data_IF_920430035595
#
_entry.id   IF_920430035595
#
_cell.length_a   1.000
_cell.length_b   1.000
_cell.length_c   1.000
_cell.angle_alpha   90.00
_cell.angle_beta   90.00
_cell.angle_gamma   90.00
#
_symmetry.space_group_name_H-M   'P 1'
#
loop_
_entity.id
_entity.type
_entity.pdbx_description
1 polymer ?
#
# COMPACT_ATOMS: atom_id res chain seq x y z
N UNK A 1 14.21 16.25 6.27
CA UNK A 1 14.52 15.78 5.32
C UNK A 1 13.10 15.09 4.04
N UNK A 2 13.53 14.88 3.00
CA UNK A 2 12.19 14.88 1.73
C UNK A 2 12.61 13.28 1.07
N UNK A 3 11.62 12.41 0.97
CA UNK A 3 11.49 11.27 0.17
C UNK A 3 10.32 11.44 -0.69
N UNK A 4 10.66 10.50 -2.17
CA UNK A 4 9.61 10.65 -3.25
C UNK A 4 9.08 9.43 -2.87
N UNK A 5 7.90 9.09 -3.11
CA UNK A 5 7.50 7.65 -3.37
C UNK A 5 6.50 7.34 -4.13
N UNK A 6 7.06 6.47 -5.00
CA UNK A 6 6.28 6.35 -6.31
C UNK A 6 5.38 5.82 -6.45
N UNK A 7 4.15 5.75 -6.53
CA UNK A 7 3.21 5.27 -6.12
C UNK A 7 2.16 4.08 -7.56
N UNK A 8 2.08 3.02 -6.73
CA UNK A 8 1.64 1.69 -7.34
C UNK A 8 -0.24 2.27 -8.04
N UNK A 9 -0.37 1.54 -8.80
CA UNK A 9 -1.65 1.39 -9.07
C UNK A 9 -2.73 2.23 -9.06
N UNK A 10 -3.25 2.34 -7.27
CA UNK A 10 -3.96 3.03 -6.56
C UNK A 10 -3.67 4.00 -6.10
N UNK A 11 -3.13 4.79 -6.56
CA UNK A 11 -2.75 6.22 -5.25
C UNK A 11 -3.06 6.88 -4.41
N UNK A 12 -4.39 6.56 -4.41
CA UNK A 12 -4.79 6.94 -3.13
C UNK A 12 -4.79 6.25 -1.98
N UNK A 13 -4.96 4.97 -2.37
CA UNK A 13 -5.03 3.77 -0.85
C UNK A 13 -2.79 3.55 -0.82
N UNK A 14 -2.29 4.05 -1.79
CA UNK A 14 -0.83 3.84 -2.08
C UNK A 14 -0.25 5.26 -0.87
N UNK A 15 -1.26 6.58 -0.59
CA UNK A 15 -0.66 7.22 0.06
C UNK A 15 -1.12 7.19 1.19
N UNK A 16 -2.18 7.01 1.09
CA UNK A 16 -2.95 6.76 2.62
C UNK A 16 -2.20 5.33 3.46
N UNK A 17 -1.60 4.48 2.53
CA UNK A 17 -0.90 3.15 3.48
C UNK A 17 0.53 4.29 4.11
N UNK A 18 1.69 5.18 2.89
CA UNK A 18 2.48 5.82 3.45
C UNK A 18 2.05 6.54 4.35
N UNK A 19 1.52 7.35 4.33
CA UNK A 19 1.18 8.74 5.91
C UNK A 19 0.48 7.55 7.28
N UNK A 20 -0.03 6.70 7.20
CA UNK A 20 -0.24 5.59 8.08
C UNK A 20 0.93 4.71 8.24
N UNK A 21 2.00 4.84 7.36
CA UNK A 21 3.52 3.54 7.46
C UNK A 21 4.14 5.22 8.84
N UNK A 22 3.62 6.06 7.80
CA UNK A 22 5.18 7.05 8.46
C UNK A 22 4.80 7.24 10.14
N UNK A 23 3.04 7.67 10.14
CA UNK A 23 2.68 7.60 11.58
C UNK A 23 3.03 6.44 12.56
N UNK A 24 3.18 5.37 12.53
CA UNK A 24 3.54 4.30 12.81
C UNK A 24 4.91 4.13 13.24
N UNK A 25 5.82 4.46 12.38
CA UNK A 25 7.19 4.74 12.61
C UNK A 25 7.06 6.15 13.47
N UNK A 26 6.51 7.19 13.90
CA UNK A 26 6.87 8.33 14.40
C UNK A 26 8.14 8.79 13.86
N UNK A 27 7.82 8.59 12.67
CA UNK A 27 9.02 9.38 11.30
C UNK A 27 8.70 10.66 11.21
N UNK A 28 8.21 10.84 12.28
CA UNK A 28 7.49 13.68 12.12
C UNK A 28 7.19 13.69 10.81
N UNK A 29 5.92 13.21 10.26
CA UNK A 29 5.60 13.08 8.74
C UNK A 29 4.72 14.45 8.98
N UNK A 30 5.08 15.51 8.18
CA UNK A 30 4.45 17.53 8.17
C UNK A 30 3.42 16.54 6.42
N UNK A 31 2.15 17.07 6.44
CA UNK A 31 1.24 16.58 5.16
C UNK A 31 1.33 18.08 4.89
N UNK A 32 1.59 19.30 5.05
CA UNK A 32 1.61 20.73 4.76
C UNK A 32 2.79 20.89 4.26
N UNK A 33 4.38 20.40 4.87
CA UNK A 33 5.22 20.11 3.91
C UNK A 33 5.50 19.15 2.91
N UNK A 34 4.26 18.58 2.69
CA UNK A 34 4.52 17.52 2.07
C UNK A 34 3.59 17.75 0.07
N UNK A 35 4.12 16.42 -0.65
CA UNK A 35 3.56 17.08 -2.53
C UNK A 35 2.52 15.99 -2.68
N UNK A 36 1.55 15.79 -3.37
CA UNK A 36 0.85 14.66 -3.46
C UNK A 36 0.71 15.05 -4.94
N UNK A 37 0.68 14.03 -5.71
CA UNK A 37 0.45 13.53 -6.91
C UNK A 37 0.14 12.10 -7.51
N UNK A 38 -1.30 12.08 -8.67
CA UNK A 38 -0.92 10.36 -8.76
C UNK A 38 0.12 9.26 -9.08
N UNK A 39 1.15 10.08 -9.43
CA UNK A 39 2.80 9.42 -9.41
C UNK A 39 3.17 9.30 -8.20
N UNK A 40 3.23 10.24 -8.01
CA UNK A 40 4.30 10.65 -6.70
C UNK A 40 3.97 11.18 -5.61
N UNK A 41 4.42 10.88 -4.15
CA UNK A 41 4.03 11.59 -2.76
C UNK A 41 5.41 12.15 -2.72
N UNK A 42 5.82 13.42 -2.62
CA UNK A 42 6.61 13.74 -1.93
C UNK A 42 6.69 14.31 -0.77
N UNK A 43 7.47 13.01 0.25
CA UNK A 43 6.77 13.06 1.63
C UNK A 43 7.75 14.26 2.82
N UNK A 44 7.41 14.99 3.61
CA UNK A 44 8.78 15.61 4.61
C UNK A 44 8.68 14.95 5.76
N UNK A 45 9.93 14.55 5.78
CA UNK A 45 9.97 13.94 7.65
C UNK A 45 11.00 14.34 8.28
N UNK A 46 11.05 14.09 9.98
CA UNK A 46 11.66 14.46 10.39
C UNK A 46 13.18 13.52 10.54
N UNK A 47 12.55 12.13 10.88
CA UNK A 47 13.20 11.12 10.87
C UNK A 47 14.17 10.11 9.23
N UNK A 48 14.97 9.86 9.58
CA UNK A 48 15.99 9.18 8.22
C UNK A 48 14.92 7.90 8.11
N UNK A 49 14.47 8.00 6.80
CA UNK A 49 14.10 6.28 6.37
C UNK A 49 15.10 5.55 5.55
N UNK A 50 15.08 4.22 5.57
CA UNK A 50 15.78 3.32 4.99
C UNK A 50 14.51 2.53 3.73
N UNK A 51 15.22 0.83 3.19
CA UNK A 51 14.89 0.48 2.61
C UNK A 51 14.40 -0.64 3.46
N UNK A 52 14.44 -1.00 4.78
CA UNK A 52 13.45 -1.66 5.13
C UNK A 52 12.32 -0.81 5.76
N UNK A 53 11.91 -0.23 6.03
CA UNK A 53 10.73 0.93 5.93
C UNK A 53 9.65 0.77 4.68
N UNK A 54 10.48 0.87 3.83
CA UNK A 54 9.89 0.81 2.11
C UNK A 54 9.41 -0.34 1.61
N UNK A 55 10.24 -1.43 2.50
CA UNK A 55 9.50 -2.98 1.87
C UNK A 55 8.51 -3.44 2.86
N UNK A 56 8.23 -2.53 3.68
CA UNK A 56 6.65 -2.44 4.58
C UNK A 56 5.74 -2.14 3.60
N UNK A 57 5.94 -1.48 2.68
CA UNK A 57 4.90 -1.02 2.08
C UNK A 57 4.36 -1.99 0.59
N UNK A 58 2.99 -1.75 0.58
CA UNK A 58 2.75 -2.81 -0.33
C UNK A 58 2.10 -1.50 -1.81
N UNK A 59 1.56 -0.71 -1.47
CA UNK A 59 1.09 -0.01 -2.35
C UNK A 59 2.32 1.21 -3.68
N UNK A 60 3.59 1.37 -3.08
CA UNK A 60 4.19 2.08 -3.34
C UNK A 60 5.43 0.93 -4.49
N UNK A 61 5.73 1.46 -5.70
CA UNK A 61 6.92 1.06 -5.91
C UNK A 61 8.36 0.64 -6.05
N UNK A 62 8.50 2.57 -6.07
CA UNK A 62 10.24 3.19 -5.49
C UNK A 62 10.05 3.81 -4.34
N UNK A 63 10.90 4.18 -3.64
CA UNK A 63 11.19 5.24 -2.49
C UNK A 63 12.40 5.99 -3.00
N UNK A 64 12.90 7.41 -3.02
CA UNK A 64 14.10 7.82 -3.21
C UNK A 64 14.14 9.37 -2.50
N UNK A 65 15.37 9.43 -1.79
CA UNK A 65 15.89 10.51 -1.22
C UNK A 65 15.92 11.15 -1.90
N UNK A 66 15.37 12.87 -1.63
CA UNK A 66 16.09 14.10 -2.37
C UNK A 66 17.22 14.55 -1.91
N UNK A 67 18.14 14.53 -2.88
CA UNK A 67 19.24 15.47 -2.43
C UNK A 67 20.13 16.48 -2.87
N UNK A 68 18.78 17.42 -3.50
CA UNK A 68 18.80 18.57 -4.19
C UNK A 68 17.66 19.00 -4.82
N UNK A 69 17.29 20.11 -4.11
CA UNK A 69 16.13 20.76 -5.40
C UNK A 69 17.13 22.09 -6.44
N UNK A 70 16.78 22.18 -6.79
CA UNK A 70 17.96 22.53 -8.78
C UNK A 70 17.23 23.05 -9.52
N UNK A 71 18.23 24.59 -10.10
CA UNK A 71 17.47 24.82 -11.51
C UNK A 71 18.45 24.43 -12.68
N UNK A 72 19.65 23.67 -11.79
CA UNK A 72 20.88 23.37 -13.24
C UNK A 72 20.58 21.65 -13.25
N UNK A 73 20.12 21.51 -13.64
CA UNK A 73 19.31 19.97 -13.73
C UNK A 73 20.70 18.81 -13.78
N UNK A 74 21.07 19.06 -15.55
CA UNK A 74 22.46 18.85 -15.75
C UNK A 74 23.92 18.61 -15.49
N UNK A 75 23.87 19.93 -14.66
CA UNK A 75 25.32 19.90 -13.68
C UNK A 75 25.36 19.11 -12.67
N UNK A 76 24.16 19.01 -12.00
CA UNK A 76 23.93 19.01 -10.43
C UNK A 76 23.38 17.07 -10.48
N UNK A 77 23.74 16.66 -12.00
CA UNK A 77 23.21 15.24 -12.27
C UNK A 77 24.02 14.94 -12.19
N UNK A 78 25.49 15.37 -13.44
CA UNK A 78 26.71 15.11 -13.05
C UNK A 78 27.68 14.65 -12.23
N UNK A 79 27.71 15.75 -11.27
CA UNK A 79 27.74 16.14 -10.03
C UNK A 79 27.60 14.71 -9.42
N UNK A 80 26.41 14.32 -8.99
CA UNK A 80 25.87 13.02 -8.26
C UNK A 80 25.76 11.92 -8.70
N UNK A 81 26.32 11.70 -9.74
CA UNK A 81 26.72 10.54 -10.87
C UNK A 81 28.49 10.11 -10.51
N UNK A 82 29.15 11.59 -10.96
CA UNK A 82 30.65 11.07 -10.26
C UNK A 82 30.86 10.86 -8.64
N UNK A 83 30.10 11.06 -8.07
CA UNK A 83 30.10 10.71 -6.42
C UNK A 83 29.50 9.01 -6.48
N UNK A 84 28.33 9.11 -7.13
CA UNK A 84 27.79 8.03 -7.00
C UNK A 84 28.29 6.45 -7.12
N UNK A 85 29.61 6.61 -7.61
CA UNK A 85 30.82 5.55 -8.02
C UNK A 85 32.16 5.97 -7.53
N UNK A 86 32.67 4.77 -6.95
CA UNK A 86 33.69 4.74 -5.77
C UNK A 86 34.33 3.98 -6.99
N UNK A 87 34.05 3.48 -8.18
CA UNK A 87 34.75 2.15 -9.47
C UNK A 87 35.09 3.18 -10.50
N UNK A 88 35.70 2.14 -11.07
CA UNK A 88 35.91 2.20 -13.00
C UNK A 88 34.56 2.59 -13.95
N UNK A 89 33.74 1.59 -13.15
CA UNK A 89 32.19 1.16 -13.74
C UNK A 89 31.45 2.11 -12.90
N UNK A 90 29.97 2.81 -13.73
CA UNK A 90 28.76 3.17 -13.09
C UNK A 90 27.85 2.69 -14.34
N UNK A 91 26.54 2.10 -13.70
CA UNK A 91 25.36 1.98 -14.64
C UNK A 91 24.74 2.68 -14.17
N UNK A 92 23.74 3.59 -14.18
CA UNK A 92 22.69 4.65 -13.78
C UNK A 92 21.73 4.73 -14.66
N UNK A 93 20.56 5.62 -14.63
CA UNK A 93 19.39 5.49 -15.15
C UNK A 93 19.01 7.01 -14.44
N UNK A 94 17.64 7.33 -15.42
CA UNK A 94 17.06 8.62 -14.79
C UNK A 94 15.52 8.16 -15.08
N UNK A 95 14.66 8.70 -14.30
CA UNK A 95 13.39 8.41 -14.88
C UNK A 95 12.93 9.99 -14.07
N UNK A 96 11.69 10.39 -14.97
CA UNK A 96 11.10 11.49 -14.61
C UNK A 96 9.55 11.47 -14.20
N UNK A 97 9.31 11.88 -12.96
CA UNK A 97 7.93 12.00 -12.20
C UNK A 97 7.45 13.54 -12.78
N UNK A 98 6.00 13.69 -13.20
CA UNK A 98 5.78 15.00 -12.87
C UNK A 98 5.02 14.84 -11.22
N UNK A 99 5.44 16.00 -10.34
CA UNK A 99 5.11 16.69 -9.18
C UNK A 99 4.48 18.19 -9.49
N UNK A 100 3.23 18.20 -10.43
CA UNK A 100 2.67 19.25 -10.73
C UNK A 100 3.28 20.54 -10.98
N UNK A 101 3.85 19.99 -12.79
CA UNK A 101 4.53 20.95 -13.68
C UNK A 101 3.54 21.66 -14.25
N UNK A 102 3.63 22.57 -14.96
CA UNK A 102 2.97 23.11 -15.97
C UNK A 102 3.35 22.15 -17.50
N UNK A 103 2.09 22.07 -18.16
CA UNK A 103 2.06 20.92 -19.32
C UNK A 103 3.28 21.05 -20.08
N UNK A 104 3.54 22.51 -20.63
CA UNK A 104 4.62 22.77 -21.56
C UNK A 104 6.06 22.01 -20.55
N UNK A 105 6.09 22.62 -19.28
CA UNK A 105 7.47 22.45 -18.80
C UNK A 105 7.61 20.93 -18.47
N UNK A 106 6.63 19.84 -18.22
CA UNK A 106 6.58 18.38 -18.31
C UNK A 106 6.79 17.97 -19.72
N UNK A 107 6.21 18.40 -20.35
CA UNK A 107 6.96 17.85 -21.88
C UNK A 107 7.98 18.13 -22.61
N UNK A 108 8.65 19.14 -21.95
CA UNK A 108 9.98 20.06 -22.10
C UNK A 108 10.68 18.61 -21.77
N UNK A 109 11.04 18.40 -20.35
CA UNK A 109 11.67 17.52 -19.56
C UNK A 109 11.19 16.04 -20.33
N UNK A 110 10.36 15.57 -20.63
CA UNK A 110 9.98 14.45 -21.30
C UNK A 110 10.76 14.36 -22.89
N UNK A 111 10.86 15.26 -23.43
CA UNK A 111 11.68 15.01 -24.39
C UNK A 111 13.14 15.50 -24.65
N UNK A 112 13.71 16.30 -23.08
CA UNK A 112 15.14 15.76 -23.14
C UNK A 112 15.67 15.20 -21.87
N UNK A 113 14.80 13.93 -21.61
CA UNK A 113 15.85 13.27 -20.74
C UNK A 113 16.52 12.15 -21.38
N UNK A 114 16.03 11.79 -22.99
CA UNK A 114 17.03 10.87 -23.47
C UNK A 114 18.22 11.39 -24.21
N UNK A 115 18.44 12.58 -24.52
CA UNK A 115 19.29 13.18 -25.24
C UNK A 115 20.16 13.57 -23.49
N UNK A 116 19.64 14.05 -22.69
CA UNK A 116 20.25 14.86 -21.30
C UNK A 116 21.14 13.02 -20.71
N UNK A 117 20.43 11.99 -20.48
CA UNK A 117 20.88 10.40 -20.48
C UNK A 117 22.12 10.31 -21.21
N UNK A 118 22.40 10.55 -22.75
CA UNK A 118 23.62 10.64 -23.42
C UNK A 118 24.90 11.14 -23.48
N UNK A 119 24.01 12.76 -22.83
CA UNK A 119 24.84 13.50 -22.93
C UNK A 119 25.65 13.43 -21.53
N UNK A 120 25.38 13.17 -20.12
CA UNK A 120 26.05 12.91 -19.33
C UNK A 120 26.72 11.39 -19.52
N UNK A 121 26.32 10.44 -20.13
CA UNK A 121 27.40 9.65 -20.24
C UNK A 121 28.68 9.86 -21.03
N UNK A 122 28.19 11.08 -22.07
CA UNK A 122 29.61 11.09 -22.99
C UNK A 122 30.63 11.42 -22.19
N UNK A 123 29.99 12.73 -21.38
CA UNK A 123 30.74 13.92 -20.43
C UNK A 123 31.52 12.95 -19.55
N UNK A 124 30.61 11.58 -18.67
CA UNK A 124 31.43 10.72 -17.50
C UNK A 124 32.28 9.97 -17.97
N UNK A 125 32.74 9.66 -19.63
CA UNK A 125 33.37 8.98 -20.38
C UNK A 125 34.68 9.50 -20.20
N UNK A 126 34.27 10.48 -20.94
CA UNK A 126 35.66 11.14 -20.60
C UNK A 126 36.46 11.77 -19.62
N UNK A 127 35.81 11.34 -18.44
CA UNK A 127 36.55 11.47 -17.31
C UNK A 127 37.58 10.01 -17.22
N UNK A 128 37.61 9.20 -18.02
CA UNK A 128 37.90 8.27 -18.04
C UNK A 128 37.05 6.61 -17.37
N UNK A 129 36.42 7.31 -17.24
CA UNK A 129 35.18 5.70 -16.64
C UNK A 129 34.51 4.94 -17.49
N UNK A 130 34.26 3.89 -17.55
CA UNK A 130 33.51 2.74 -17.89
C UNK A 130 31.86 2.98 -17.85
N UNK A 131 31.10 3.47 -18.37
CA UNK A 131 29.80 3.63 -18.37
C UNK A 131 28.70 3.84 -19.04
N UNK A 132 27.99 2.85 -18.48
CA UNK A 132 26.32 2.78 -19.22
C UNK A 132 25.13 3.36 -18.42
N UNK A 133 24.24 3.85 -19.32
CA UNK A 133 23.15 4.42 -19.70
C UNK A 133 22.02 3.56 -19.75
N UNK A 134 20.85 3.40 -18.19
CA UNK A 134 19.77 2.08 -18.63
C UNK A 134 18.84 3.18 -19.34
N UNK A 135 18.32 2.85 -20.41
CA UNK A 135 17.18 3.69 -20.45
C UNK A 135 15.91 3.30 -20.51
N UNK A 136 14.85 4.31 -19.82
CA UNK A 136 13.42 3.77 -19.92
C UNK A 136 12.83 3.59 -21.27
N UNK A 137 11.71 3.08 -21.72
CA UNK A 137 10.75 2.76 -22.92
C UNK A 137 9.88 4.21 -22.72
N UNK A 138 10.05 4.48 -21.59
CA UNK A 138 9.02 5.83 -21.42
C UNK A 138 10.15 6.88 -20.89
N UNK A 139 9.22 7.49 -19.60
CA UNK A 139 9.79 8.59 -19.07
C UNK A 139 10.79 8.17 -17.64
N UNK A 140 9.59 6.86 -17.16
CA UNK A 140 10.99 6.05 -15.99
C UNK A 140 10.93 5.05 -15.84
N UNK A 141 12.21 4.17 -15.51
CA UNK A 141 12.47 3.19 -15.33
C UNK A 141 11.51 2.13 -14.78
N UNK A 142 11.05 0.80 -14.91
CA UNK A 142 10.25 0.05 -14.05
C UNK A 142 10.89 -0.40 -12.75
N UNK A 143 10.72 -0.20 -11.55
CA UNK A 143 11.28 -1.04 -10.59
C UNK A 143 12.45 -3.14 -11.05
N UNK A 144 11.35 -3.26 -12.08
CA UNK A 144 11.78 -4.82 -12.53
C UNK A 144 13.51 -4.03 -12.68
N UNK A 145 13.60 -2.92 -13.93
CA UNK A 145 14.59 -2.76 -14.77
C UNK A 145 16.15 -2.02 -13.74
N UNK A 146 15.17 -1.19 -12.57
CA UNK A 146 16.17 -0.84 -11.90
C UNK A 146 16.86 -1.93 -11.02
N UNK A 147 15.83 -2.85 -10.61
CA UNK A 147 16.35 -3.84 -9.66
C UNK A 147 17.76 -5.08 -10.47
N UNK A 148 17.12 -5.74 -11.79
CA UNK A 148 17.94 -6.32 -12.65
C UNK A 148 19.16 -5.68 -13.33
N UNK A 149 19.35 -4.17 -13.10
CA UNK A 149 20.21 -3.17 -13.54
C UNK A 149 21.16 -2.25 -12.39
N UNK A 150 21.00 -3.34 -10.81
CA UNK A 150 21.71 -3.08 -9.76
C UNK A 150 21.60 -2.01 -9.45
N UNK A 151 20.90 -0.83 -9.86
CA UNK A 151 20.68 0.64 -9.82
C UNK A 151 20.61 1.27 -8.48
N UNK A 152 20.09 0.66 -7.38
CA UNK A 152 20.33 0.81 -5.97
C UNK A 152 21.35 -0.42 -5.29
N UNK A 153 22.51 0.86 -4.93
CA UNK A 153 23.57 0.03 -4.58
C UNK A 153 25.10 0.23 -5.72
N UNK A 154 25.01 -0.92 -6.97
CA UNK A 154 26.01 -0.82 -7.34
C UNK A 154 26.23 0.56 -8.23
N UNK A 155 24.83 0.67 -8.88
CA UNK A 155 24.83 1.74 -9.82
C UNK A 155 24.00 2.97 -9.34
N UNK A 156 23.36 3.51 -9.95
CA UNK A 156 22.36 4.80 -9.64
C UNK A 156 21.53 5.26 -10.34
N UNK A 157 20.19 5.10 -9.65
CA UNK A 157 18.96 5.61 -10.99
C UNK A 157 18.75 6.73 -9.79
N UNK A 158 18.52 8.01 -10.86
CA UNK A 158 17.93 9.21 -10.52
C UNK A 158 16.32 10.02 -10.36
N UNK A 159 15.35 10.12 -9.93
CA UNK A 159 14.48 10.91 -9.95
C UNK A 159 14.66 12.66 -10.32
N UNK A 160 14.09 12.83 -11.51
CA UNK A 160 13.77 14.21 -11.94
C UNK A 160 11.96 14.43 -11.44
N UNK A 161 11.95 15.14 -10.37
CA UNK A 161 10.79 15.59 -10.34
C UNK A 161 10.43 16.80 -10.71
N UNK A 162 9.41 16.68 -11.60
CA UNK A 162 9.31 18.08 -12.16
C UNK A 162 8.31 18.94 -11.79
N UNK A 163 8.45 19.73 -10.49
CA UNK A 163 7.57 20.51 -10.03
C UNK A 163 6.78 22.08 -11.04
N UNK A 164 6.08 23.14 -10.21
CA UNK A 164 5.36 23.94 -11.42
C UNK A 164 6.16 25.16 -11.16
N UNK A 165 7.21 25.30 -10.65
CA UNK A 165 8.28 26.54 -10.09
C UNK A 165 9.47 25.72 -9.99
N UNK A 166 9.89 24.41 -9.41
CA UNK A 166 11.00 24.05 -8.94
C UNK A 166 11.30 22.73 -9.43
N UNK A 167 12.28 22.19 -9.12
CA UNK A 167 12.99 20.75 -9.97
C UNK A 167 13.58 20.28 -8.60
N UNK A 168 13.23 18.83 -8.03
CA UNK A 168 14.02 18.19 -7.00
C UNK A 168 14.44 16.86 -7.95
N UNK A 169 15.70 16.51 -7.81
CA UNK A 169 16.90 15.55 -7.85
C UNK A 169 16.81 14.61 -6.72
N UNK A 170 16.56 13.48 -7.00
CA UNK A 170 15.87 12.04 -5.62
C UNK A 170 16.58 10.89 -6.24
N UNK A 171 17.66 10.62 -5.08
CA UNK A 171 18.10 8.97 -5.69
C UNK A 171 17.34 8.15 -5.47
N UNK A 172 17.13 7.21 -6.11
CA UNK A 172 16.86 5.80 -5.25
C UNK A 172 17.33 5.44 -4.40
N UNK A 173 16.52 4.80 -3.26
CA UNK A 173 17.16 3.98 -2.20
C UNK A 173 16.43 2.90 -1.79
N UNK A 174 15.01 2.45 -2.45
CA UNK A 174 14.90 1.07 -2.29
C UNK A 174 13.73 1.22 -3.39
N UNK A 175 13.14 -0.47 -4.20
CA UNK A 175 12.14 -0.64 -5.53
C UNK A 175 11.44 -2.09 -4.58
N UNK A 176 10.50 -1.79 -4.85
CA UNK A 176 9.18 -2.62 -4.64
C UNK A 176 9.87 -4.60 -4.58
N UNK A 177 9.99 -5.28 -4.02
CA UNK A 177 10.28 -6.47 -3.79
C UNK A 177 9.47 -7.35 -4.47
N UNK A 178 9.00 -7.40 -5.61
CA UNK A 178 8.00 -8.26 -6.42
C UNK A 178 8.02 -9.60 -6.60
N UNK A 179 8.93 -10.34 -6.66
CA UNK A 179 9.40 -11.41 -6.93
C UNK A 179 8.83 -12.08 -5.52
N UNK A 180 9.40 -10.88 -4.46
CA UNK A 180 8.90 -11.56 -2.62
C UNK A 180 7.04 -11.70 -2.74
N UNK A 181 6.41 -10.21 -3.51
CA UNK A 181 4.73 -10.54 -3.24
C UNK A 181 4.75 -11.51 -4.27
N UNK A 182 5.40 -11.99 -5.58
CA UNK A 182 4.68 -12.91 -6.58
C UNK A 182 5.07 -14.84 -5.97
N UNK A 183 6.02 -14.55 -4.87
CA UNK A 183 5.63 -16.04 -3.99
C UNK A 183 4.76 -15.67 -2.97
N UNK A 184 4.41 -14.91 -2.09
CA UNK A 184 2.83 -15.06 -1.64
C UNK A 184 1.97 -15.22 -2.04
N UNK A 185 2.06 -14.91 -2.92
CA UNK A 185 0.77 -14.67 -4.39
C UNK A 185 0.37 -15.89 -4.56
N UNK A 186 1.63 -16.69 -5.62
CA UNK A 186 1.49 -17.34 -6.05
C UNK A 186 1.69 -18.96 -5.54
N UNK A 187 2.82 -19.15 -5.21
CA UNK A 187 3.63 -19.64 -4.13
C UNK A 187 3.31 -20.68 -2.98
N UNK A 188 2.33 -19.74 -2.28
CA UNK A 188 1.47 -20.37 -1.32
C UNK A 188 1.06 -22.37 -0.95
N UNK A 189 0.89 -22.87 -0.46
CA UNK A 189 0.27 -24.30 -0.95
C UNK A 189 -0.97 -24.41 -1.40
N UNK A 190 -1.73 -23.49 -0.49
CA UNK A 190 -3.55 -23.79 -1.04
C UNK A 190 -3.89 -22.04 -1.34
N UNK A 191 -4.14 -22.30 -2.85
CA UNK A 191 -4.10 -21.11 -3.90
C UNK A 191 -5.98 -20.96 -4.23
N UNK A 192 -6.66 -20.45 -3.57
CA UNK A 192 -7.72 -20.47 -4.57
C UNK A 192 -8.54 -19.67 -5.43
N UNK A 193 -7.70 -19.89 -6.62
CA UNK A 193 -8.44 -19.15 -7.90
C UNK A 193 -9.81 -18.74 -8.23
N UNK A 194 -10.78 -19.20 -7.65
CA UNK A 194 -12.35 -19.65 -7.88
C UNK A 194 -13.14 -18.35 -6.91
N UNK A 195 -12.83 -18.44 -6.13
CA UNK A 195 -13.14 -17.50 -4.84
C UNK A 195 -12.54 -15.26 -4.50
N UNK A 196 -11.96 -15.46 -5.38
CA UNK A 196 -11.20 -13.82 -5.88
C UNK A 196 -10.79 -13.66 -4.73
N UNK A 197 -9.57 -14.08 -4.15
CA UNK A 197 -8.83 -14.35 -3.16
C UNK A 197 -8.13 -12.22 -3.25
N UNK A 198 -8.30 -11.74 -2.12
CA UNK A 198 -7.49 -10.65 -1.45
C UNK A 198 -6.31 -10.46 -2.36
N UNK A 199 -5.70 -9.77 -3.04
CA UNK A 199 -4.00 -9.90 -3.23
C UNK A 199 -3.01 -9.05 -1.99
N UNK A 200 -2.32 -9.88 -1.82
CA UNK A 200 -1.32 -9.89 -1.00
C UNK A 200 -0.62 -8.15 -0.90
N UNK A 201 -0.82 -7.35 -1.78
CA UNK A 201 -0.37 -5.73 -1.79
C UNK A 201 -1.74 -5.00 -1.10
N UNK A 202 -2.48 -5.30 -1.57
CA UNK A 202 -3.87 -4.60 -0.77
C UNK A 202 -3.85 -5.13 0.61
N UNK A 203 -3.92 -6.50 0.83
CA UNK A 203 -4.13 -7.27 2.08
C UNK A 203 -2.50 -5.97 3.31
N UNK A 204 -1.48 -6.18 2.77
CA UNK A 204 -0.65 -5.21 3.26
C UNK A 204 -0.92 -3.86 2.86
N UNK A 205 -1.52 -3.20 2.42
CA UNK A 205 -1.95 -1.69 2.61
C UNK A 205 -3.01 -1.48 3.75
N UNK A 206 -4.26 -2.49 3.79
CA UNK A 206 -5.32 -2.72 4.76
C UNK A 206 -4.09 -2.68 6.44
N UNK A 207 -3.42 -3.60 6.34
CA UNK A 207 -2.91 -3.83 7.77
C UNK A 207 -2.10 -2.30 7.87
N UNK A 208 -1.24 -2.08 7.11
CA UNK A 208 -0.73 -0.70 7.11
C UNK A 208 -1.46 0.50 7.57
N UNK A 209 -2.33 0.71 6.64
CA UNK A 209 -3.62 1.49 7.06
C UNK A 209 -4.15 1.04 8.85
N UNK A 210 -4.17 0.35 8.98
CA UNK A 210 -4.83 -0.38 10.53
C UNK A 210 -3.78 0.82 11.26
N UNK A 211 -2.49 0.13 10.87
CA UNK A 211 -1.31 0.72 12.19
C UNK A 211 -1.78 0.29 13.74
N UNK A 212 -1.79 -0.73 14.16
CA UNK A 212 -2.20 -1.29 15.20
C UNK A 212 -0.85 -1.41 16.05
N UNK A 213 -0.51 -1.54 17.16
CA UNK A 213 0.05 -2.32 18.00
C UNK A 213 0.91 -3.65 17.69
N UNK A 214 2.17 -3.99 17.34
CA UNK A 214 2.00 -5.37 17.10
C UNK A 214 2.46 -6.46 17.79
N UNK A 215 2.23 -6.32 18.95
CA UNK A 215 2.57 -6.83 20.34
C UNK A 215 1.08 -7.32 20.83
N UNK A 216 0.12 -6.88 20.54
CA UNK A 216 -1.77 -7.11 20.58
C UNK A 216 -2.36 -7.61 19.40
N UNK A 217 -3.26 -8.43 19.60
CA UNK A 217 -3.99 -9.72 19.00
C UNK A 217 -4.52 -8.67 17.82
N UNK A 218 -4.10 -9.24 16.45
CA UNK A 218 -5.03 -8.97 15.21
C UNK A 218 -5.64 -9.93 14.78
N UNK A 219 -6.77 -9.42 14.51
CA UNK A 219 -7.88 -10.50 14.32
C UNK A 219 -8.45 -10.24 12.27
N UNK A 220 -8.87 -11.26 11.64
CA UNK A 220 -8.95 -11.20 10.63
C UNK A 220 -10.11 -12.45 10.74
N UNK A 221 -11.57 -11.68 10.94
CA UNK A 221 -12.58 -12.44 10.99
C UNK A 221 -13.33 -13.14 10.11
N UNK A 222 -12.99 -12.38 8.53
CA UNK A 222 -13.13 -13.59 7.47
C UNK A 222 -11.72 -14.38 6.65
N UNK A 223 -10.95 -14.61 7.31
CA UNK A 223 -9.85 -14.75 7.03
C UNK A 223 -9.58 -15.72 5.49
N UNK A 224 -10.41 -16.04 5.04
CA UNK A 224 -10.62 -17.34 3.74
C UNK A 224 -9.32 -18.21 3.49
N UNK A 225 -8.47 -17.46 2.87
CA UNK A 225 -7.27 -18.25 2.77
C UNK A 225 -5.94 -18.02 3.84
N UNK A 226 -6.09 -17.09 4.26
CA UNK A 226 -5.49 -16.56 5.18
C UNK A 226 -4.55 -14.98 5.22
N UNK A 227 -4.79 -14.58 3.95
CA UNK A 227 -4.00 -13.75 2.98
C UNK A 227 -3.74 -11.92 4.21
N UNK A 228 -4.69 -11.74 4.79
CA UNK A 228 -4.36 -10.42 5.75
C UNK A 228 -3.52 -11.01 7.14
N UNK A 229 -3.71 -12.30 7.07
CA UNK A 229 -2.90 -12.89 8.25
C UNK A 229 -1.41 -12.96 7.73
N UNK A 230 -1.05 -13.78 6.99
CA UNK A 230 0.14 -13.74 6.12
C UNK A 230 0.87 -12.29 6.05
N UNK A 231 0.57 -11.44 5.77
CA UNK A 231 1.37 -10.15 5.45
C UNK A 231 1.16 -9.23 7.16
N UNK A 232 -0.08 -9.43 7.77
CA UNK A 232 0.19 -9.05 9.36
C UNK A 232 1.63 -10.00 9.82
N UNK A 233 1.74 -11.21 9.43
CA UNK A 233 3.12 -11.60 10.01
C UNK A 233 4.24 -11.19 9.52
N UNK A 234 4.09 -10.98 8.12
CA UNK A 234 5.40 -10.67 7.71
C UNK A 234 5.82 -8.81 7.93
N UNK A 235 4.48 -8.39 8.64
CA UNK A 235 4.95 -6.74 8.59
C UNK A 235 5.37 -6.69 10.23
N UNK A 236 5.66 -7.91 11.00
CA UNK A 236 5.94 -8.02 12.57
C UNK A 236 4.70 -8.08 13.61
N UNK A 237 3.50 -8.22 13.20
CA UNK A 237 2.54 -8.84 14.33
C UNK A 237 2.84 -10.11 14.94
N UNK A 238 2.61 -10.16 16.19
CA UNK A 238 2.94 -11.40 17.07
C UNK A 238 2.01 -12.13 17.50
N UNK A 239 0.75 -12.18 17.85
CA UNK A 239 -0.31 -12.53 17.52
C UNK A 239 -1.73 -12.19 16.89
N UNK A 240 -2.00 -13.23 15.74
CA UNK A 240 -2.68 -13.40 15.12
C UNK A 240 -3.73 -14.74 15.15
N UNK A 241 -4.90 -13.86 14.81
CA UNK A 241 -6.22 -14.96 14.88
C UNK A 241 -7.06 -14.46 13.56
N UNK A 242 -7.18 -15.33 13.27
CA UNK A 242 -7.83 -15.81 12.31
C UNK A 242 -9.55 -16.60 12.65
N UNK A 243 -10.69 -16.14 12.09
CA UNK A 243 -12.39 -16.49 11.72
C UNK A 243 -12.78 -16.84 10.27
N UNK A 244 -13.34 -17.91 10.01
CA UNK A 244 -14.08 -18.05 8.94
C UNK A 244 -15.40 -19.39 8.89
N UNK A 245 -16.69 -19.03 8.20
CA UNK A 245 -17.41 -20.24 8.66
C UNK A 245 -17.09 -21.27 7.78
N UNK A 246 -16.51 -20.98 7.29
CA UNK A 246 -15.60 -22.50 6.02
C UNK A 246 -14.70 -23.19 6.98
N UNK A 247 -14.40 -24.42 7.34
CA UNK A 247 -13.83 -25.70 7.56
C UNK A 247 -12.76 -25.47 6.61
N UNK A 248 -12.92 -25.51 5.28
CA UNK A 248 -12.04 -25.43 4.49
C UNK A 248 -10.99 -24.50 4.58
N UNK A 249 -11.53 -22.68 4.38
CA UNK A 249 -11.09 -21.75 4.35
C UNK A 249 -10.24 -21.93 5.81
N UNK A 250 -10.39 -22.37 6.51
CA UNK A 250 -9.51 -22.39 8.21
C UNK A 250 -8.11 -23.49 7.97
N UNK A 251 -8.71 -24.63 7.66
CA UNK A 251 -7.71 -25.19 6.80
C UNK A 251 -6.58 -25.00 5.73
N UNK A 252 -7.01 -24.52 4.43
CA UNK A 252 -6.24 -23.35 4.18
C UNK A 252 -5.53 -22.26 4.53
N UNK A 253 -5.81 -21.68 5.33
CA UNK A 253 -5.97 -20.18 6.27
C UNK A 253 -4.16 -21.20 7.04
N UNK A 254 -4.42 -22.12 7.70
CA UNK A 254 -3.56 -22.98 8.32
C UNK A 254 -2.52 -23.24 7.68
N UNK A 255 -2.44 -24.25 6.78
CA UNK A 255 -1.72 -24.41 5.86
C UNK A 255 -0.98 -23.76 5.27
N UNK A 256 -1.09 -22.03 4.81
CA UNK A 256 -0.41 -21.14 4.06
C UNK A 256 0.31 -20.30 5.21
N UNK A 257 -0.59 -20.61 6.53
CA UNK A 257 0.65 -19.50 7.42
C UNK A 257 1.44 -20.57 7.57
N UNK A 258 1.14 -21.95 7.71
CA UNK A 258 2.54 -23.23 8.14
C UNK A 258 3.50 -22.82 7.33
N UNK A 259 3.28 -22.81 6.44
CA UNK A 259 4.19 -22.96 4.91
C UNK A 259 4.87 -21.45 5.15
N UNK A 260 4.39 -19.88 5.00
CA UNK A 260 4.50 -19.07 5.81
C UNK A 260 5.63 -18.58 6.58
N UNK A 261 5.53 -19.68 7.98
CA UNK A 261 6.34 -19.47 9.10
C UNK A 261 7.18 -20.12 8.86
N UNK A 262 7.48 -21.29 8.00
CA UNK A 262 8.60 -21.97 7.73
C UNK A 262 9.53 -21.72 6.80
N UNK A 263 9.06 -20.17 5.80
CA UNK A 263 9.67 -20.52 4.88
C UNK A 263 10.60 -18.30 5.62
N UNK A 264 9.91 -18.24 6.23
CA UNK A 264 10.50 -17.13 6.61
C UNK A 264 11.24 -17.00 8.17
N UNK A 265 10.80 -17.88 8.78
CA UNK A 265 11.48 -18.04 9.99
C UNK A 265 10.73 -17.31 11.35
N UNK A 266 9.74 -17.17 10.99
CA UNK A 266 8.69 -16.40 11.69
C UNK A 266 8.30 -17.15 13.23
N UNK A 267 8.24 -16.05 14.59
CA UNK A 267 8.14 -16.24 15.82
C UNK A 267 6.62 -15.66 15.72
N UNK A 268 5.43 -16.22 15.81
CA UNK A 268 4.06 -15.67 15.87
C UNK A 268 2.98 -16.94 16.33
N UNK A 269 2.72 -16.36 17.55
CA UNK A 269 1.47 -16.78 17.87
C UNK A 269 0.74 -17.05 16.75
N UNK A 270 -0.19 -18.39 16.61
CA UNK A 270 -1.21 -17.90 15.58
C UNK A 270 -2.71 -19.02 15.74
N UNK A 271 -3.48 -18.24 15.87
CA UNK A 271 -5.04 -19.02 15.73
C UNK A 271 -6.01 -19.13 14.49
N UNK A 272 -6.69 -20.27 14.31
CA UNK A 272 -7.37 -19.77 13.54
C UNK A 272 -8.83 -20.66 13.73
N UNK A 273 -10.16 -20.79 13.89
CA UNK A 273 -11.07 -21.03 13.97
C UNK A 273 -12.32 -21.10 13.09
N UNK A 274 -13.61 -22.02 13.03
CA UNK A 274 -14.27 -22.50 12.19
C UNK A 274 -15.08 -21.24 13.24
N UNK A 275 -15.92 -20.35 12.88
CA UNK A 275 -16.72 -19.68 13.60
C UNK A 275 -17.57 -18.65 12.46
N UNK A 276 -19.21 -18.38 13.34
CA UNK A 276 -19.83 -17.58 12.17
C UNK A 276 -19.51 -15.68 13.24
N UNK A 277 -18.80 -14.98 12.40
CA UNK A 277 -18.66 -13.41 12.90
C UNK A 277 -19.49 -13.10 14.18
N UNK A 278 -20.57 -13.46 14.26
CA UNK A 278 -21.97 -13.00 15.17
C UNK A 278 -21.59 -13.50 16.78
N UNK A 279 -21.05 -15.12 16.50
CA UNK A 279 -20.51 -15.76 17.88
C UNK A 279 -18.95 -15.63 18.19
N UNK A 280 -18.02 -15.25 17.34
CA UNK A 280 -17.42 -14.14 18.08
C UNK A 280 -16.72 -14.09 19.63
N UNK A 281 -17.80 -13.25 20.24
CA UNK A 281 -17.92 -13.37 21.64
C UNK A 281 -17.98 -14.20 22.75
N UNK A 282 -17.91 -15.01 22.10
CA UNK A 282 -18.11 -16.74 22.67
C UNK A 282 -16.79 -17.41 22.50
N UNK A 283 -16.29 -17.04 21.93
CA UNK A 283 -14.85 -17.49 21.51
C UNK A 283 -13.45 -16.63 21.73
N UNK A 284 -13.63 -15.79 21.92
CA UNK A 284 -13.08 -14.45 22.59
C UNK A 284 -13.52 -13.36 23.64
N UNK A 285 -12.19 -13.37 24.59
CA UNK A 285 -12.23 -12.58 26.10
C UNK A 285 -13.05 -10.98 25.48
N UNK A 286 -13.87 -10.90 26.02
CA UNK A 286 -14.13 -9.32 25.98
C UNK A 286 -12.98 -8.09 25.78
N UNK A 287 -12.94 -7.14 25.20
CA UNK A 287 -11.80 -6.01 25.06
C UNK A 287 -10.30 -6.52 24.84
N UNK A 288 -10.04 -8.41 24.17
CA UNK A 288 -9.18 -8.79 24.21
C UNK A 288 -8.48 -8.27 23.03
N UNK A 289 -8.94 -8.06 21.87
CA UNK A 289 -8.49 -7.53 20.17
C UNK A 289 -8.38 -6.45 20.06
N UNK A 290 -6.84 -5.90 19.78
CA UNK A 290 -6.46 -4.95 19.20
C UNK A 290 -6.49 -3.92 18.25
N UNK A 291 -6.57 -4.95 16.99
CA UNK A 291 -6.93 -4.37 15.76
C UNK A 291 -7.68 -5.90 15.24
N UNK A 292 -9.00 -5.39 14.13
CA UNK A 292 -9.39 -5.89 13.06
C UNK A 292 -9.17 -5.66 11.50
N UNK A 293 -8.27 -6.54 10.74
CA UNK A 293 -8.56 -6.20 9.23
C UNK A 293 -8.84 -7.20 8.41
N UNK A 294 -9.98 -7.02 7.85
CA UNK A 294 -10.64 -7.56 6.81
C UNK A 294 -11.34 -7.34 5.35
N UNK A 295 -11.53 -8.61 4.55
CA UNK A 295 -12.45 -8.36 4.00
C UNK A 295 -13.29 -9.56 3.95
N UNK A 296 -14.58 -8.85 4.36
CA UNK A 296 -16.01 -9.95 4.17
C UNK A 296 -16.42 -10.32 3.37
N UNK A 297 -17.68 -11.36 3.27
CA UNK A 297 -17.86 -11.40 2.35
C UNK A 297 -18.69 -10.03 1.19
N UNK A 298 -18.54 -10.51 0.42
CA UNK A 298 -18.64 -8.77 -0.61
C UNK A 298 -19.76 -9.01 -1.39
N UNK A 299 -20.52 -10.19 -1.34
CA UNK A 299 -21.42 -10.69 -2.22
C UNK A 299 -21.40 -12.21 -3.52
N UNK A 300 -22.22 -12.61 -3.91
CA UNK A 300 -21.79 -13.37 -5.22
C UNK A 300 -20.96 -12.85 -5.92
N UNK A 301 -20.07 -13.72 -7.14
CA UNK A 301 -19.74 -13.53 -8.54
C UNK A 301 -20.86 -12.95 -9.06
N UNK A 302 -20.53 -11.50 -9.71
CA UNK A 302 -21.53 -10.88 -10.55
C UNK A 302 -20.52 -10.76 -11.76
N UNK A 303 -21.89 -11.69 -12.80
CA UNK A 303 -21.53 -11.22 -15.02
C UNK A 303 -21.69 -10.18 -14.79
N UNK A 304 -21.50 -8.64 -14.87
CA UNK A 304 -22.22 -7.71 -14.59
C UNK A 304 -23.71 -7.14 -16.06
N UNK A 305 -24.41 -8.03 -15.75
CA UNK A 305 -25.98 -7.89 -16.58
C UNK A 305 -26.97 -8.56 -15.60
N UNK A 306 -26.77 -8.18 -13.89
CA UNK A 306 -27.87 -8.74 -12.83
C UNK A 306 -28.79 -7.20 -12.79
N UNK A 307 -30.39 -7.55 -12.52
CA UNK A 307 -31.25 -6.67 -12.91
C UNK A 307 -30.91 -6.11 -11.15
N UNK A 308 -31.64 -4.73 -11.04
CA UNK A 308 -31.17 -3.68 -10.10
C UNK A 308 -31.97 -4.43 -8.43
N UNK A 309 -33.06 -5.30 -9.05
CA UNK A 309 -33.92 -5.95 -7.64
C UNK A 309 -32.59 -6.88 -7.53
N UNK A 310 -32.07 -7.83 -8.10
CA UNK A 310 -30.99 -8.62 -7.26
C UNK A 310 -29.99 -7.97 -6.85
N UNK A 311 -29.56 -7.27 -7.44
CA UNK A 311 -28.56 -6.07 -7.10
C UNK A 311 -28.71 -5.61 -4.89
N UNK A 312 -29.90 -5.46 -5.44
CA UNK A 312 -30.70 -4.68 -4.18
C UNK A 312 -31.09 -5.46 -2.58
N UNK A 313 -31.48 -6.74 -3.17
CA UNK A 313 -31.49 -8.16 -2.72
C UNK A 313 -29.78 -8.41 -1.90
N UNK A 314 -29.34 -8.66 -2.80
CA UNK A 314 -27.72 -8.74 -1.98
C UNK A 314 -26.98 -7.77 -0.98
N UNK A 315 -27.41 -6.30 -1.74
CA UNK A 315 -26.96 -5.18 -0.84
C UNK A 315 -27.81 -5.45 0.61
N UNK A 316 -28.68 -5.59 0.33
CA UNK A 316 -29.72 -5.57 2.18
C UNK A 316 -29.16 -6.60 2.95
N UNK A 317 -28.95 -8.14 2.00
CA UNK A 317 -28.25 -9.54 2.82
C UNK A 317 -26.78 -9.11 3.66
N UNK A 318 -25.90 -8.49 2.90
CA UNK A 318 -24.63 -7.56 3.02
C UNK A 318 -25.21 -7.26 4.33
N UNK A 319 -25.61 -6.03 4.12
CA UNK A 319 -25.90 -4.79 5.11
C UNK A 319 -26.33 -5.55 6.51
N UNK A 320 -27.07 -6.63 6.62
CA UNK A 320 -27.26 -7.37 7.67
C UNK A 320 -26.00 -8.37 8.34
N UNK A 321 -25.43 -8.91 7.02
CA UNK A 321 -23.80 -9.52 7.89
C UNK A 321 -23.03 -8.38 8.39
N UNK A 322 -22.92 -7.15 7.91
CA UNK A 322 -21.81 -6.11 8.48
C UNK A 322 -22.18 -5.47 9.77
N UNK A 323 -24.29 -5.44 9.86
CA UNK A 323 -24.11 -5.03 11.30
C UNK A 323 -24.14 -6.59 12.71
N UNK A 324 -24.00 -7.43 11.96
CA UNK A 324 -23.84 -8.65 12.92
C UNK A 324 -22.31 -8.46 13.31
N UNK A 325 -21.47 -8.26 12.44
CA UNK A 325 -19.94 -8.15 12.13
C UNK A 325 -20.00 -6.94 13.50
N UNK A 326 -19.94 -5.74 12.99
CA UNK A 326 -20.06 -4.74 14.21
C UNK A 326 -20.34 -4.59 15.47
N UNK A 327 -21.28 -4.90 15.69
CA UNK A 327 -22.04 -5.44 16.63
C UNK A 327 -21.20 -6.68 17.59
N UNK A 328 -20.69 -7.74 16.60
CA UNK A 328 -19.62 -8.63 17.49
C UNK A 328 -18.26 -8.17 17.43
N UNK A 329 -17.79 -7.30 16.87
CA UNK A 329 -16.47 -6.33 17.05
C UNK A 329 -16.12 -5.65 17.94
N UNK A 330 -17.80 -4.91 18.70
CA UNK A 330 -17.80 -3.80 19.69
C UNK A 330 -17.81 -4.80 21.25
N UNK A 331 -18.18 -5.73 21.35
CA UNK A 331 -17.65 -6.71 22.15
C UNK A 331 -16.32 -7.34 22.24
N UNK A 332 -15.55 -7.62 21.62
CA UNK A 332 -14.23 -8.04 21.77
C UNK A 332 -13.28 -7.23 21.25
N UNK A 333 -12.94 -6.07 20.93
CA UNK A 333 -12.79 -4.71 20.81
C UNK A 333 -11.78 -4.02 21.64
N UNK A 334 -10.90 -4.06 22.25
CA UNK A 334 -10.20 -3.12 22.81
C UNK A 334 -10.64 -1.31 22.55
N UNK A 335 -11.22 -0.37 23.67
CA UNK A 335 -11.33 0.97 23.79
C UNK A 335 -10.09 1.49 23.03
N UNK A 336 -10.30 2.24 21.88
CA UNK A 336 -9.30 2.63 20.88
C UNK A 336 -8.70 2.16 19.82
N UNK A 337 -9.08 0.93 19.85
CA UNK A 337 -8.96 -0.24 18.70
C UNK A 337 -9.02 -0.27 17.73
N UNK A 338 -8.46 -0.63 16.69
CA UNK A 338 -8.90 -0.36 14.86
C UNK A 338 -9.67 -1.27 13.99
N UNK A 339 -10.46 -0.84 13.11
CA UNK A 339 -10.80 -1.68 12.13
C UNK A 339 -10.68 -1.13 10.76
N UNK A 340 -10.13 -2.34 10.27
CA UNK A 340 -10.24 -1.45 8.66
C UNK A 340 -10.99 -3.14 7.96
N UNK A 341 -11.70 -2.58 7.07
CA UNK A 341 -13.06 -2.89 6.61
C UNK A 341 -13.16 -2.48 5.27
N UNK A 342 -13.52 -3.57 4.24
CA UNK A 342 -14.28 -3.28 3.10
C UNK A 342 -15.34 -3.91 2.68
N UNK A 343 -16.17 -2.67 2.19
CA UNK A 343 -17.69 -2.75 1.56
C UNK A 343 -17.28 -2.88 -0.08
N UNK A 344 -18.24 -3.30 -0.70
CA UNK A 344 -18.48 -3.54 -1.87
C UNK A 344 -18.87 -2.90 -2.34
N UNK A 345 -18.63 -2.23 -3.63
CA UNK A 345 -19.36 -1.27 -4.90
C UNK A 345 -20.01 -1.87 -5.76
N UNK A 346 -21.00 -1.77 -5.66
CA UNK A 346 -21.98 -2.20 -6.80
C UNK A 346 -22.31 -1.14 -8.12
N UNK A 347 -21.43 -0.99 -8.81
CA UNK A 347 -21.43 0.20 -10.12
C UNK A 347 -20.80 1.47 -9.26
N UNK A 348 -22.08 2.24 -9.49
CA UNK A 348 -22.01 3.45 -8.18
C UNK A 348 -22.83 3.35 -6.93
N UNK A 349 -23.02 1.92 -6.61
CA UNK A 349 -23.95 1.88 -4.99
C UNK A 349 -22.61 1.49 -4.23
N UNK A 350 -22.69 2.31 -2.92
CA UNK A 350 -21.87 2.31 -2.02
C UNK A 350 -22.82 1.93 -0.65
N UNK A 351 -22.53 0.74 0.14
CA UNK A 351 -23.18 0.19 0.68
C UNK A 351 -22.21 1.63 2.49
N UNK A 352 -23.53 2.45 2.73
CA UNK A 352 -23.43 3.16 3.68
C UNK A 352 -24.15 2.85 5.33
N UNK A 353 -23.16 2.35 6.08
CA UNK A 353 -23.74 2.31 7.60
C UNK A 353 -22.77 2.65 8.78
N UNK A 354 -22.04 4.12 7.95
CA UNK A 354 -21.16 4.52 9.07
C UNK A 354 -22.24 5.31 9.80
N UNK A 355 -23.43 5.96 10.13
CA UNK A 355 -23.87 6.11 10.98
C UNK A 355 -24.75 5.24 11.86
N UNK A 356 -25.19 3.86 11.92
CA UNK A 356 -25.32 2.90 12.29
C UNK A 356 -24.15 2.46 13.24
N UNK A 357 -23.17 2.10 12.58
CA UNK A 357 -21.91 2.20 13.33
C UNK A 357 -21.66 2.89 14.18
N UNK A 358 -21.88 4.09 14.31
CA UNK A 358 -21.35 4.98 15.28
C UNK A 358 -22.41 4.55 16.77
N UNK A 359 -23.71 4.16 16.68
CA UNK A 359 -24.21 3.25 17.49
C UNK A 359 -23.91 2.00 18.29
N UNK A 360 -22.67 1.58 18.08
CA UNK A 360 -22.24 0.69 18.38
C UNK A 360 -20.55 1.00 18.48
N UNK A 361 -20.16 2.25 18.89
CA UNK A 361 -19.43 2.81 19.22
C UNK A 361 -18.24 3.06 17.88
N UNK A 362 -18.42 2.55 17.07
CA UNK A 362 -17.23 2.68 15.86
C UNK A 362 -17.36 4.43 14.73
N UNK A 363 -16.60 4.77 14.79
CA UNK A 363 -16.63 6.44 14.06
C UNK A 363 -15.25 6.05 12.77
N UNK A 364 -15.87 6.42 11.77
CA UNK A 364 -15.04 6.62 10.77
C UNK A 364 -13.77 7.58 10.66
N UNK A 365 -12.52 7.13 10.52
CA UNK A 365 -11.44 8.11 10.61
C UNK A 365 -10.82 8.45 8.60
N UNK A 366 -10.63 9.87 8.79
CA UNK A 366 -9.96 10.08 7.49
C UNK A 366 -8.98 9.44 7.24
N UNK A 367 -8.45 9.23 6.02
CA UNK A 367 -7.12 8.25 5.46
C UNK A 367 -6.27 9.21 4.66
N UNK A 368 -6.65 10.19 4.42
CA UNK A 368 -5.93 11.26 3.67
C UNK A 368 -5.98 12.89 4.11
N UNK A 369 -5.28 13.80 4.28
CA UNK A 369 -5.65 15.12 4.45
C UNK A 369 -6.31 15.63 3.95
N UNK A 370 -6.61 16.62 3.68
CA UNK A 370 -7.80 17.53 3.12
C UNK A 370 -6.52 17.38 1.15
N UNK A 371 -5.20 18.30 1.36
CA UNK A 371 -4.56 18.58 0.10
C UNK A 371 -4.26 17.21 -1.06
N UNK A 372 -4.02 16.03 -0.46
CA UNK A 372 -4.13 14.98 -0.91
C UNK A 372 -5.35 14.74 -1.38
N UNK A 373 -6.96 14.93 -0.88
CA UNK A 373 -8.17 14.29 -1.33
C UNK A 373 -7.97 15.01 -2.70
N UNK A 374 -7.79 16.73 -2.87
CA UNK A 374 -7.99 17.49 -4.14
C UNK A 374 -7.21 17.37 -4.58
N UNK A 375 -5.68 16.46 -4.55
CA UNK A 375 -4.70 16.91 -5.46
C UNK A 375 -4.69 15.35 -6.14
N UNK A 376 -5.68 13.92 -5.31
CA UNK A 376 -5.78 12.79 -5.81
C UNK A 376 -6.83 12.81 -6.54
N UNK A 377 -7.93 13.92 -6.34
CA UNK A 377 -9.37 13.84 -7.01
C UNK A 377 -10.06 12.56 -6.71
N UNK A 378 -10.10 12.64 -4.93
CA UNK A 378 -10.62 10.73 -4.78
C UNK A 378 -12.29 11.79 -4.08
N UNK A 379 -13.21 11.00 -3.94
CA UNK A 379 -14.45 11.62 -3.38
C UNK A 379 -14.28 12.00 -2.25
N UNK A 380 -13.84 11.11 -1.00
CA UNK A 380 -13.63 10.83 -0.01
C UNK A 380 -12.14 11.33 1.23
N UNK A 381 -12.29 11.62 2.37
CA UNK A 381 -11.13 11.27 2.95
C UNK A 381 -11.11 9.66 3.98
N UNK A 382 -12.24 9.34 3.82
CA UNK A 382 -12.77 8.33 4.75
C UNK A 382 -12.25 7.02 4.31
N UNK A 383 -13.36 6.68 2.79
CA UNK A 383 -13.29 5.83 2.19
C UNK A 383 -12.55 5.71 1.23
N UNK A 384 -12.17 5.13 0.58
CA UNK A 384 -10.89 4.67 -0.91
C UNK A 384 -11.01 3.69 -1.35
N UNK A 385 -11.54 3.69 -2.76
CA UNK A 385 -12.00 2.83 -3.69
C UNK A 385 -10.95 2.13 -4.18
N UNK A 386 -10.77 0.79 -4.04
CA UNK A 386 -9.93 -0.11 -5.10
C UNK A 386 -10.72 -0.46 -5.74
N UNK A 387 -10.41 -0.93 -6.76
CA UNK A 387 -11.19 -1.32 -8.15
C UNK A 387 -10.12 -2.06 -9.36
N UNK A 388 -10.25 -2.59 -10.08
CA UNK A 388 -9.16 -3.14 -11.27
C UNK A 388 -10.89 -3.24 -12.51
N UNK A 389 -10.00 -2.94 -13.50
CA UNK A 389 -10.81 -3.21 -14.89
C UNK A 389 -11.66 -3.88 -15.36
N UNK A 390 -11.33 -5.49 -14.99
CA UNK A 390 -11.98 -6.65 -14.76
C UNK A 390 -12.94 -6.58 -14.01
N UNK A 391 -12.91 -6.08 -12.89
CA UNK A 391 -13.75 -6.68 -11.50
C UNK A 391 -15.09 -5.69 -11.80
N UNK A 392 -16.33 -6.64 -11.58
CA UNK A 392 -17.39 -6.06 -11.28
C UNK A 392 -17.84 -5.50 -10.18
N UNK A 393 -17.36 -6.14 -9.60
CA UNK A 393 -17.45 -5.55 -7.59
C UNK A 393 -15.86 -4.75 -7.15
N UNK A 394 -16.28 -3.08 -7.06
CA UNK A 394 -15.38 -2.31 -6.50
C UNK A 394 -15.20 -2.62 -4.76
N UNK A 395 -14.02 -2.09 -4.20
CA UNK A 395 -13.84 -2.25 -2.84
C UNK A 395 -13.90 -0.83 -2.18
N UNK A 396 -14.58 -0.65 -1.46
CA UNK A 396 -14.26 0.32 -0.89
C UNK A 396 -13.65 0.89 0.89
N UNK A 397 -12.87 0.94 1.30
CA UNK A 397 -11.85 1.29 2.64
C UNK A 397 -11.92 1.86 2.93
N UNK A 398 -12.18 1.48 4.45
CA UNK A 398 -12.42 2.00 5.54
C UNK A 398 -11.74 1.62 6.54
N UNK A 399 -11.43 2.95 7.27
CA UNK A 399 -10.45 2.64 8.78
C UNK A 399 -11.79 3.25 9.74
N UNK A 400 -12.00 2.63 10.76
CA UNK A 400 -12.88 3.02 11.76
C UNK A 400 -11.89 2.86 13.76
N UNK A 401 -12.38 3.62 14.25
CA UNK A 401 -11.71 3.87 15.46
C UNK A 401 -12.88 2.87 16.42
N UNK A 402 -13.00 2.11 17.42
CA UNK A 402 -13.81 2.07 18.38
C UNK A 402 -13.81 2.56 19.88
N UNK A 403 -14.50 3.45 20.18
CA UNK A 403 -14.34 4.19 21.30
C UNK A 403 -16.37 3.64 21.90
N UNK A 404 -16.13 2.90 22.60
CA UNK A 404 -17.26 2.48 23.42
C UNK A 404 -18.21 3.47 23.88
N UNK A 405 -19.69 3.58 23.83
CA UNK A 405 -20.63 4.15 24.44
C UNK A 405 -20.40 4.32 25.82
N UNK A 406 -19.97 5.28 26.84
CA UNK A 406 -20.42 5.07 28.17
C UNK A 406 -21.87 5.02 28.47
#
# INVERSE_FOLDING_TARGET
MQYAFVLGREPALSTAEIIAALQTADAGFDAKDSTFTPSVMLATVAKELDAEFFHRLGGSIKMARVVKETQSVDEDLLKFLEAASEGKSLDFGLSLYDLGAEPARARMFGKWLKPLSLELKKRLKESGRSVRAVMADGLALTSVQVDKNKLVGKGAEFLILAGAKKTWLARTIAVQAFEDFSERDFGRPRADAKSGMLPPKLARMMVNIAGGPQDEPLLDPFCGSGTVLNEAATLGYRILLGSDLSPKAIDDTRANFAWLVKERGLKVKFDAIVCDVKDLPTELDPASVGTIVCEPFLGPPLKGDESDQKIHHIYLELMGLYRRAFDAFSKILKPGGKVVFVFPVFGSKHINLLREFEDYGFRAEGLLPGMAVTALNVRSSTGLLYKRPDQKVGRDIFRFRFNPKQ
#
